data_IF_026214081780
#
_entry.id   IF_026214081780
#
_cell.length_a   1.000
_cell.length_b   1.000
_cell.length_c   1.000
_cell.angle_alpha   90.00
_cell.angle_beta   90.00
_cell.angle_gamma   90.00
#
_symmetry.space_group_name_H-M   'P 1'
#
loop_
_entity.id
_entity.type
_entity.pdbx_description
1 polymer ?
#
# COMPACT_ATOMS: atom_id res chain seq x y z
N UNK A 1 -5.32 8.54 37.84
CA UNK A 1 -4.15 8.22 37.31
C UNK A 1 -3.46 8.95 36.32
N UNK A 2 -1.89 9.20 35.75
CA UNK A 2 -1.70 10.33 34.41
C UNK A 2 -1.94 9.20 33.51
N UNK A 3 -2.73 9.78 32.47
CA UNK A 3 -2.42 8.96 31.46
C UNK A 3 -1.39 8.32 30.54
N UNK A 4 -0.82 7.65 29.91
CA UNK A 4 0.11 7.14 29.34
C UNK A 4 0.12 7.65 28.11
N UNK A 5 0.99 8.25 27.49
CA UNK A 5 1.31 9.05 26.87
C UNK A 5 2.53 8.30 25.95
N UNK A 6 1.72 7.67 24.45
CA UNK A 6 3.55 7.31 24.06
C UNK A 6 3.19 7.80 22.99
N UNK A 7 4.56 8.54 22.37
CA UNK A 7 5.03 8.99 21.35
C UNK A 7 5.27 8.05 20.44
N UNK A 8 4.69 7.77 19.10
CA UNK A 8 5.33 6.83 18.09
C UNK A 8 6.28 7.39 16.99
N UNK A 9 6.87 6.57 16.36
CA UNK A 9 7.87 6.80 15.44
C UNK A 9 7.14 7.76 14.09
N UNK A 10 8.19 9.04 13.16
CA UNK A 10 7.75 9.37 12.20
C UNK A 10 7.64 8.40 11.11
N UNK A 11 6.16 7.84 10.48
CA UNK A 11 6.29 7.26 9.49
C UNK A 11 6.35 8.18 7.97
N UNK A 12 7.20 7.42 7.61
CA UNK A 12 8.04 8.22 6.34
C UNK A 12 7.49 7.74 4.78
N UNK A 13 6.92 7.64 4.38
CA UNK A 13 6.26 6.91 2.69
C UNK A 13 6.95 8.16 1.78
N UNK A 14 7.70 7.22 0.67
CA UNK A 14 8.59 7.95 -0.17
C UNK A 14 7.78 7.11 -1.04
N UNK A 15 6.66 7.53 -1.75
CA UNK A 15 6.11 7.13 -3.02
C UNK A 15 7.29 7.56 -4.44
N UNK A 16 6.41 7.28 -6.14
CA UNK A 16 7.01 7.55 -7.44
C UNK A 16 7.33 9.34 -7.42
N UNK A 17 5.80 9.49 -7.17
CA UNK A 17 5.71 11.52 -7.24
C UNK A 17 5.49 12.23 -5.52
N UNK A 18 5.80 11.35 -4.59
CA UNK A 18 5.77 11.92 -3.45
C UNK A 18 6.40 11.98 -2.67
N UNK A 19 6.17 12.61 -1.61
CA UNK A 19 6.76 12.12 0.43
C UNK A 19 5.97 12.35 0.92
N UNK A 20 5.01 11.66 2.03
CA UNK A 20 4.13 11.56 3.23
C UNK A 20 5.06 11.15 4.52
N UNK A 21 4.43 12.04 4.96
CA UNK A 21 5.09 12.14 6.92
C UNK A 21 4.17 11.95 7.75
N UNK A 22 3.74 11.35 8.80
CA UNK A 22 2.79 11.20 9.87
C UNK A 22 3.75 11.03 11.09
N UNK A 23 3.52 11.46 12.37
CA UNK A 23 3.77 11.26 13.14
C UNK A 23 2.47 11.13 14.41
N UNK A 24 2.20 10.06 14.85
CA UNK A 24 0.95 10.17 15.49
C UNK A 24 1.39 9.77 16.96
N UNK A 25 0.56 10.22 18.54
CA UNK A 25 0.66 9.73 19.40
C UNK A 25 -0.82 9.09 20.61
N UNK A 26 0.32 8.01 20.83
CA UNK A 26 -0.89 6.84 21.62
C UNK A 26 -1.13 7.65 23.09
N UNK A 27 -2.53 7.21 23.29
CA UNK A 27 -3.30 7.04 24.36
C UNK A 27 -4.26 6.59 24.53
N UNK A 28 -4.34 5.38 25.81
CA UNK A 28 -5.29 4.81 26.15
C UNK A 28 -6.00 3.82 24.88
N UNK A 29 -5.27 3.35 23.85
CA UNK A 29 -5.58 2.50 23.06
C UNK A 29 -6.39 3.59 21.75
N UNK A 30 -6.09 4.88 21.62
CA UNK A 30 -6.39 5.59 20.69
C UNK A 30 -5.29 6.08 20.26
N UNK A 31 -5.38 6.94 19.47
CA UNK A 31 -4.14 7.86 18.30
C UNK A 31 -4.55 8.97 18.22
N UNK A 32 -3.71 10.43 18.24
CA UNK A 32 -3.91 11.47 17.97
C UNK A 32 -2.72 11.65 16.96
N UNK A 33 -2.83 12.94 15.88
CA UNK A 33 -1.88 13.18 15.33
C UNK A 33 -0.86 14.14 15.60
N UNK A 34 0.27 14.03 15.68
CA UNK A 34 1.10 15.24 16.30
C UNK A 34 1.58 16.35 15.00
N UNK A 35 1.83 15.41 14.05
CA UNK A 35 2.00 16.11 12.72
C UNK A 35 2.15 15.14 11.82
N UNK A 36 2.08 15.76 10.29
CA UNK A 36 1.87 15.50 8.88
C UNK A 36 2.36 16.27 8.34
N UNK A 37 2.76 15.64 7.04
CA UNK A 37 3.56 16.63 6.08
C UNK A 37 3.52 15.97 4.62
N UNK A 38 3.45 16.29 3.64
CA UNK A 38 3.45 15.69 2.46
C UNK A 38 4.23 16.47 1.33
N UNK A 39 4.40 15.89 0.37
CA UNK A 39 4.83 16.93 -0.94
C UNK A 39 5.15 16.21 -2.05
N UNK A 40 4.30 16.31 -3.57
CA UNK A 40 4.53 16.22 -4.36
C UNK A 40 6.06 16.86 -5.17
N UNK A 41 6.25 15.59 -6.14
CA UNK A 41 7.35 16.20 -6.88
C UNK A 41 7.05 16.26 -8.19
N UNK A 42 7.97 17.02 -9.09
CA UNK A 42 7.48 16.83 -10.17
C UNK A 42 8.00 15.30 -11.09
N UNK A 43 7.23 14.46 -11.73
CA UNK A 43 7.17 13.41 -12.15
C UNK A 43 8.95 13.21 -13.21
N UNK A 44 9.45 12.32 -12.51
CA UNK A 44 10.73 12.50 -13.88
C UNK A 44 10.04 11.21 -14.71
N UNK A 45 10.50 11.87 -15.97
CA UNK A 45 9.74 10.85 -16.78
C UNK A 45 10.53 9.62 -17.05
N UNK A 46 9.45 8.29 -17.24
CA UNK A 46 10.61 6.84 -17.07
C UNK A 46 10.71 6.26 -18.54
N UNK A 47 11.85 5.65 -18.73
CA UNK A 47 11.92 4.93 -19.85
C UNK A 47 10.60 4.31 -20.40
N UNK A 48 9.96 3.99 -21.40
CA UNK A 48 8.81 3.04 -21.65
C UNK A 48 9.25 1.33 -21.52
N UNK A 49 8.59 0.81 -21.22
CA UNK A 49 9.03 -0.89 -20.82
C UNK A 49 9.54 -1.26 -22.22
N UNK A 50 10.30 -2.16 -21.56
CA UNK A 50 10.78 -2.52 -23.00
C UNK A 50 10.09 -3.91 -23.90
N UNK A 51 10.62 -3.56 -24.94
CA UNK A 51 9.20 -4.38 -26.19
C UNK A 51 8.99 -5.88 -25.82
N UNK A 52 10.11 -6.12 -25.38
CA UNK A 52 10.03 -7.60 -25.05
C UNK A 52 9.27 -7.89 -23.65
N UNK A 53 8.41 -6.87 -23.05
CA UNK A 53 7.66 -7.12 -22.04
C UNK A 53 8.55 -7.56 -20.59
N UNK A 54 9.82 -7.34 -20.73
CA UNK A 54 10.45 -7.52 -19.41
C UNK A 54 10.51 -6.13 -18.62
N UNK A 55 10.60 -6.05 -17.61
CA UNK A 55 10.23 -4.96 -16.75
C UNK A 55 11.68 -4.22 -17.30
N UNK A 56 11.84 -2.83 -17.16
CA UNK A 56 12.48 -1.78 -17.68
C UNK A 56 14.06 -2.24 -16.78
N UNK A 57 14.64 -2.57 -17.69
CA UNK A 57 15.69 -3.07 -16.45
C UNK A 57 16.29 -2.11 -15.30
N UNK A 58 16.55 -2.56 -14.58
CA UNK A 58 17.40 -1.96 -13.49
C UNK A 58 18.07 -0.52 -13.58
N UNK A 59 18.23 0.11 -14.98
CA UNK A 59 18.88 1.35 -15.08
C UNK A 59 17.94 2.46 -14.91
N UNK A 60 16.49 2.00 -14.81
CA UNK A 60 15.64 3.79 -14.59
C UNK A 60 14.64 3.08 -13.22
N UNK A 61 15.78 2.01 -11.68
CA UNK A 61 15.20 2.17 -10.67
C UNK A 61 14.63 3.24 -10.06
N UNK A 62 13.97 3.87 -9.51
CA UNK A 62 13.43 4.33 -8.76
C UNK A 62 14.58 4.50 -7.10
N UNK A 63 15.34 5.67 -7.25
CA UNK A 63 16.29 5.74 -6.57
C UNK A 63 16.10 5.89 -5.32
N UNK A 64 15.06 5.99 -4.38
CA UNK A 64 14.15 5.79 -2.88
C UNK A 64 14.29 7.20 -2.63
N UNK A 65 14.59 7.04 -1.37
CA UNK A 65 15.01 7.72 -0.55
C UNK A 65 16.58 8.46 -0.36
N UNK A 66 17.11 7.31 -0.63
CA UNK A 66 18.66 7.65 -1.19
C UNK A 66 19.08 8.41 -1.83
N UNK A 67 18.52 8.29 -3.18
CA UNK A 67 18.19 9.04 -4.37
C UNK A 67 17.96 10.37 -4.63
N UNK A 68 16.95 10.44 -3.75
CA UNK A 68 15.60 11.70 -3.93
C UNK A 68 16.24 12.76 -3.18
N UNK A 69 16.79 13.91 -3.48
CA UNK A 69 17.71 15.07 -3.03
C UNK A 69 16.67 15.99 -1.98
N UNK A 70 15.63 16.35 -3.31
CA UNK A 70 14.36 17.04 -2.69
C UNK A 70 13.76 16.15 -1.49
N UNK A 71 13.34 14.63 -1.73
CA UNK A 71 12.37 14.08 -0.81
C UNK A 71 13.28 14.37 0.80
N UNK A 72 14.82 14.51 0.58
CA UNK A 72 15.39 14.22 1.91
C UNK A 72 15.67 15.97 2.05
N UNK A 73 15.76 17.06 1.11
CA UNK A 73 15.42 18.22 1.57
C UNK A 73 14.69 18.56 2.42
N UNK A 74 13.18 18.04 2.01
CA UNK A 74 11.66 18.48 2.20
C UNK A 74 11.49 17.44 4.05
N UNK A 75 12.47 16.37 3.72
CA UNK A 75 12.37 15.52 5.29
C UNK A 75 12.77 16.52 6.47
N UNK A 76 14.33 16.55 5.95
CA UNK A 76 14.88 17.54 6.70
C UNK A 76 14.35 19.10 7.28
N UNK A 77 13.76 19.43 6.23
CA UNK A 77 12.87 20.81 6.64
C UNK A 77 11.69 20.58 7.46
N UNK A 78 10.92 19.90 7.20
CA UNK A 78 9.89 18.94 8.15
C UNK A 78 10.30 18.55 9.78
N UNK A 79 10.94 18.26 9.41
CA UNK A 79 11.55 17.93 11.03
C UNK A 79 12.21 18.61 11.73
N UNK A 80 12.57 19.82 10.81
CA UNK A 80 13.42 20.66 11.74
C UNK A 80 12.06 21.83 12.31
N UNK A 81 11.34 22.17 11.70
CA UNK A 81 10.14 23.05 11.43
C UNK A 81 8.91 22.48 12.09
N UNK A 82 8.54 21.53 11.62
CA UNK A 82 6.60 21.41 11.63
C UNK A 82 6.17 20.74 12.81
N UNK A 83 6.62 20.56 13.84
CA UNK A 83 6.29 20.16 15.05
C UNK A 83 6.21 18.53 15.24
N UNK A 84 7.03 17.70 14.56
CA UNK A 84 7.50 16.17 14.64
C UNK A 84 8.72 16.35 15.74
N UNK A 85 8.29 15.18 16.25
CA UNK A 85 9.32 15.36 17.70
C UNK A 85 10.00 13.74 17.79
N UNK A 86 11.09 13.91 18.53
CA UNK A 86 11.91 12.91 18.46
C UNK A 86 13.00 12.92 17.14
N UNK A 87 13.52 11.38 17.41
CA UNK A 87 13.93 11.22 16.06
C UNK A 87 13.51 9.92 15.65
N UNK A 88 13.15 9.24 16.18
CA UNK A 88 13.16 8.02 15.72
C UNK A 88 11.79 7.61 14.40
N UNK A 89 12.40 7.23 13.30
CA UNK A 89 11.59 6.91 12.02
C UNK A 89 11.12 5.29 11.82
N UNK A 90 10.18 5.36 10.78
CA UNK A 90 9.76 4.05 10.22
C UNK A 90 9.54 4.72 9.02
N UNK A 91 10.48 4.19 7.62
CA UNK A 91 10.45 4.03 6.57
C UNK A 91 9.61 3.11 5.42
N UNK A 92 8.93 3.38 4.64
CA UNK A 92 9.10 2.32 3.17
C UNK A 92 10.07 1.93 2.31
N UNK A 93 10.32 1.18 2.17
CA UNK A 93 10.69 0.69 0.52
C UNK A 93 10.51 0.63 -0.43
N UNK A 94 10.49 1.40 -1.61
CA UNK A 94 10.29 1.94 -2.61
C UNK A 94 9.33 -0.15 -3.31
N UNK A 95 8.36 -0.12 -3.92
CA UNK A 95 7.45 -1.09 -4.37
C UNK A 95 8.34 -1.67 -5.18
N UNK A 96 8.98 -0.92 -5.99
CA UNK A 96 10.01 -1.18 -7.27
C UNK A 96 10.70 -2.19 -6.82
N UNK A 97 11.12 -2.13 -5.47
CA UNK A 97 12.48 -2.91 -5.02
C UNK A 97 12.27 -4.50 -4.35
N UNK A 98 10.43 -4.43 -4.37
CA UNK A 98 9.63 -5.54 -3.17
C UNK A 98 9.52 -6.45 -4.32
N UNK A 99 9.61 -7.55 -4.17
CA UNK A 99 9.34 -8.96 -4.85
C UNK A 99 8.75 -9.53 -3.86
N UNK A 100 7.25 -9.65 -4.56
CA UNK A 100 6.23 -10.58 -3.39
C UNK A 100 6.22 -12.19 -4.59
N UNK A 101 6.82 -12.87 -3.35
CA UNK A 101 6.26 -14.11 -4.25
C UNK A 101 5.19 -15.23 -3.79
N UNK A 102 4.24 -15.96 -3.92
CA UNK A 102 3.20 -16.86 -3.77
C UNK A 102 4.05 -18.56 -3.67
N UNK A 103 4.11 -18.96 -2.42
CA UNK A 103 4.54 -20.49 -2.49
C UNK A 103 3.32 -21.00 -1.53
N UNK A 104 3.54 -22.53 -2.25
CA UNK A 104 2.79 -23.19 -1.54
C UNK A 104 3.67 -24.33 -0.80
N UNK A 105 4.11 -24.56 0.52
CA UNK A 105 5.05 -25.42 0.68
C UNK A 105 3.93 -26.89 1.56
N UNK A 106 5.39 -27.81 1.73
CA UNK A 106 4.21 -28.49 3.02
C UNK A 106 4.33 -28.39 3.88
N UNK A 107 3.47 -28.47 5.25
CA UNK A 107 3.37 -27.52 6.52
C UNK A 107 4.85 -27.68 7.40
N UNK A 108 5.56 -26.78 7.44
CA UNK A 108 6.72 -26.01 7.96
C UNK A 108 6.46 -25.65 9.59
N UNK A 109 7.40 -26.69 10.44
CA UNK A 109 7.50 -25.82 11.70
C UNK A 109 8.12 -24.24 11.44
N UNK A 110 7.71 -23.16 12.75
CA UNK A 110 7.67 -21.70 12.57
C UNK A 110 9.56 -21.80 12.80
N UNK A 111 10.06 -22.26 13.16
CA UNK A 111 11.88 -22.26 13.57
C UNK A 111 12.38 -22.39 12.16
N UNK A 112 12.32 -23.78 11.29
CA UNK A 112 12.72 -24.19 10.23
C UNK A 112 12.02 -23.31 8.45
N UNK A 113 10.98 -22.40 8.90
CA UNK A 113 10.44 -22.20 7.44
C UNK A 113 12.07 -20.85 7.11
N UNK A 114 12.37 -19.99 7.95
CA UNK A 114 13.76 -19.15 7.44
C UNK A 114 14.50 -19.99 6.26
N UNK A 115 14.69 -21.36 6.80
CA UNK A 115 15.66 -22.27 5.97
C UNK A 115 15.00 -22.68 4.49
N UNK A 116 13.97 -23.28 5.03
CA UNK A 116 12.46 -23.74 3.98
C UNK A 116 12.51 -22.49 2.54
N UNK A 117 12.21 -21.50 3.16
CA UNK A 117 12.38 -20.32 2.27
C UNK A 117 13.55 -19.68 1.41
N UNK A 118 14.69 -19.70 2.05
CA UNK A 118 15.86 -19.39 1.52
C UNK A 118 15.69 -20.38 0.27
N UNK A 119 15.74 -21.83 0.92
CA UNK A 119 15.96 -23.01 -0.49
C UNK A 119 14.93 -22.79 -1.32
N UNK A 120 13.50 -22.27 -1.39
CA UNK A 120 12.47 -22.24 -1.91
C UNK A 120 12.72 -21.18 -3.17
N UNK A 121 13.15 -19.98 -2.61
CA UNK A 121 13.40 -18.89 -3.52
C UNK A 121 15.05 -19.20 -3.82
N UNK A 122 15.55 -19.93 -4.34
CA UNK A 122 16.73 -20.33 -4.95
C UNK A 122 16.06 -20.25 -6.80
N UNK A 123 16.79 -19.14 -7.48
CA UNK A 123 16.57 -19.30 -8.85
C UNK A 123 15.00 -18.68 -8.94
N UNK A 124 14.18 -18.12 -7.84
CA UNK A 124 13.49 -17.70 -7.93
C UNK A 124 13.45 -16.02 -7.97
N UNK A 125 14.72 -15.77 -7.36
CA UNK A 125 14.74 -13.65 -7.18
C UNK A 125 16.25 -13.79 -8.27
N UNK A 126 16.16 -12.83 -8.89
CA UNK A 126 16.91 -12.22 -9.66
C UNK A 126 18.74 -12.08 -9.37
N UNK A 127 18.52 -12.30 -7.50
CA UNK A 127 19.82 -12.33 -6.78
C UNK A 127 19.51 -13.60 -5.73
N UNK A 128 20.98 -13.25 -4.98
CA UNK A 128 21.07 -14.56 -4.40
C UNK A 128 19.98 -14.13 -3.10
N UNK A 129 19.18 -15.38 -2.71
CA UNK A 129 18.82 -15.08 -1.86
C UNK A 129 18.75 -14.80 -0.21
N UNK A 130 20.18 -15.42 0.23
CA UNK A 130 20.76 -14.80 1.15
C UNK A 130 21.56 -13.43 1.43
N UNK A 131 21.21 -12.42 0.29
CA UNK A 131 21.41 -11.64 0.20
C UNK A 131 20.12 -10.58 -0.29
N UNK A 132 19.08 -11.07 0.34
CA UNK A 132 17.82 -10.67 0.46
C UNK A 132 17.97 -10.01 2.34
N UNK A 133 16.51 -9.67 2.71
CA UNK A 133 15.88 -9.60 3.96
C UNK A 133 14.52 -10.11 3.38
N UNK A 134 14.27 -11.15 4.08
CA UNK A 134 13.15 -11.76 3.82
C UNK A 134 11.99 -11.93 5.03
N UNK A 135 10.59 -11.89 4.45
CA UNK A 135 9.71 -11.93 5.44
C UNK A 135 8.50 -12.82 4.82
N UNK A 136 7.95 -12.98 5.56
CA UNK A 136 6.63 -13.96 5.37
C UNK A 136 5.53 -13.87 5.96
N UNK A 137 4.15 -14.39 5.45
CA UNK A 137 2.69 -14.10 6.10
C UNK A 137 2.28 -16.12 5.49
N UNK A 138 2.05 -16.44 6.64
CA UNK A 138 1.07 -17.61 5.83
C UNK A 138 -0.52 -17.46 6.03
N UNK A 139 -0.36 -17.71 4.89
CA UNK A 139 -2.22 -16.84 4.45
C UNK A 139 -3.38 -17.89 5.06
N UNK A 140 -2.62 -19.21 4.92
CA UNK A 140 -3.63 -20.23 5.44
C UNK A 140 -3.33 -21.48 4.66
N UNK A 141 -4.37 -22.83 4.66
CA UNK A 141 -3.78 -24.08 4.48
C UNK A 141 -4.66 -24.33 3.59
N UNK A 142 -4.17 -25.14 2.15
CA UNK A 142 -5.04 -25.77 1.64
C UNK A 142 -4.90 -27.14 1.21
N UNK A 143 -6.05 -27.75 0.94
CA UNK A 143 -5.79 -29.30 0.28
C UNK A 143 -5.13 -29.14 -1.29
N UNK A 144 -4.80 -29.70 -1.31
CA UNK A 144 -3.91 -30.02 -2.94
C UNK A 144 -3.36 -31.48 -3.07
N UNK A 145 -4.22 -32.21 -4.31
CA UNK A 145 -3.67 -33.65 -4.33
C UNK A 145 -3.94 -33.95 -3.16
N UNK A 146 -4.83 -34.46 -2.11
CA UNK A 146 -5.08 -34.55 -0.95
C UNK A 146 -3.85 -34.98 0.24
N UNK A 147 -2.73 -33.85 -0.01
CA UNK A 147 -1.93 -33.03 0.62
C UNK A 147 -2.27 -31.98 1.46
N UNK A 148 -2.17 -31.21 2.14
CA UNK A 148 -2.45 -30.11 3.30
C UNK A 148 -0.93 -29.55 2.56
N UNK A 149 -0.94 -28.06 2.46
CA UNK A 149 0.03 -27.09 2.20
C UNK A 149 -0.57 -26.22 2.42
N UNK A 150 0.87 -25.08 3.23
CA UNK A 150 0.40 -24.07 3.25
C UNK A 150 0.85 -22.85 2.42
N UNK A 151 0.01 -22.19 2.25
CA UNK A 151 -0.04 -21.10 1.75
C UNK A 151 0.71 -20.00 2.14
N UNK A 152 2.14 -19.42 1.43
CA UNK A 152 3.28 -18.36 2.21
C UNK A 152 3.14 -17.67 0.98
N UNK A 153 3.07 -15.84 1.44
CA UNK A 153 3.31 -15.37 0.99
C UNK A 153 4.68 -14.45 1.61
N UNK A 154 5.98 -14.55 0.33
CA UNK A 154 7.00 -14.28 0.35
C UNK A 154 7.05 -12.98 0.22
N UNK A 155 7.76 -11.86 1.09
CA UNK A 155 8.08 -10.49 0.69
C UNK A 155 9.84 -10.55 0.89
N UNK A 156 10.50 -10.18 -0.34
CA UNK A 156 11.66 -9.98 -0.47
C UNK A 156 12.57 -8.63 -0.77
N UNK A 157 13.54 -8.23 -0.22
CA UNK A 157 14.50 -7.12 -0.65
C UNK A 157 15.67 -7.21 -0.21
N UNK A 158 16.07 -7.03 -1.74
CA UNK A 158 17.85 -6.50 -1.47
C UNK A 158 18.37 -6.07 -0.18
N UNK A 159 19.05 -6.44 0.38
CA UNK A 159 19.41 -5.55 1.36
C UNK A 159 20.65 -4.81 1.65
N UNK A 160 21.71 -4.44 0.60
CA UNK A 160 21.93 -3.64 0.18
C UNK A 160 21.11 -2.26 -0.18
N UNK A 161 20.19 -2.42 -0.35
CA UNK A 161 19.10 -1.61 -0.63
C UNK A 161 18.64 -0.58 -0.01
N UNK A 162 18.30 -1.97 0.84
CA UNK A 162 17.30 -1.41 2.53
C UNK A 162 18.41 -0.93 3.55
N UNK A 163 19.90 -1.49 3.34
CA UNK A 163 21.02 -0.56 3.93
C UNK A 163 20.94 0.94 3.66
N UNK A 164 20.95 1.17 2.15
CA UNK A 164 21.22 2.65 1.61
C UNK A 164 19.91 3.41 2.01
N UNK A 165 18.63 2.81 2.36
CA UNK A 165 17.60 3.86 2.75
C UNK A 165 17.50 4.29 4.06
N UNK A 166 18.22 3.37 5.08
CA UNK A 166 18.84 3.45 6.33
C UNK A 166 19.47 4.52 6.89
N UNK A 167 20.70 4.25 5.72
CA UNK A 167 22.26 5.44 5.73
C UNK A 167 21.60 6.65 5.34
N UNK A 168 20.63 6.84 4.30
CA UNK A 168 20.31 8.02 3.95
C UNK A 168 19.23 9.01 5.20
N UNK A 169 18.62 8.36 6.36
CA UNK A 169 17.68 8.42 7.00
C UNK A 169 19.31 8.53 8.43
N UNK A 170 20.08 8.22 8.76
CA UNK A 170 20.62 8.42 9.38
C UNK A 170 21.72 9.94 9.14
N UNK A 171 21.55 10.05 8.09
CA UNK A 171 22.48 11.38 7.67
C UNK A 171 21.46 12.65 7.98
N UNK A 172 20.30 12.33 8.23
CA UNK A 172 19.35 13.28 8.05
C UNK A 172 19.39 13.80 9.78
N UNK A 173 19.73 12.89 10.73
CA UNK A 173 19.48 12.96 12.15
C UNK A 173 18.26 12.07 12.73
N UNK A 174 17.99 10.81 12.18
CA UNK A 174 16.71 10.07 12.28
C UNK A 174 17.45 9.03 11.94
N UNK A 175 16.69 8.12 13.38
CA UNK A 175 16.80 7.09 14.11
C UNK A 175 15.90 6.15 13.30
N UNK A 176 16.37 5.38 12.47
CA UNK A 176 15.42 3.85 11.93
C UNK A 176 14.70 2.75 12.48
N UNK A 177 13.68 3.05 13.82
CA UNK A 177 13.47 1.87 14.54
C UNK A 177 12.91 0.86 13.30
N UNK A 178 12.61 1.07 12.26
CA UNK A 178 12.08 -0.14 11.09
C UNK A 178 11.77 0.11 10.00
N UNK A 179 11.84 -0.69 8.65
CA UNK A 179 11.35 -0.87 7.70
C UNK A 179 10.28 -1.58 7.03
N UNK A 180 9.58 -0.84 6.87
CA UNK A 180 8.19 -1.44 6.28
C UNK A 180 7.74 -1.53 4.77
N UNK A 181 7.04 -2.06 4.04
CA UNK A 181 6.40 -2.54 2.74
C UNK A 181 5.42 -1.81 2.50
N UNK A 182 4.93 -1.07 1.48
CA UNK A 182 3.79 -0.23 1.08
C UNK A 182 2.35 -0.96 1.02
N UNK A 183 2.44 -2.57 0.65
CA UNK A 183 1.44 -3.38 0.42
C UNK A 183 0.86 -3.91 1.88
N UNK A 184 1.93 -3.69 3.12
CA UNK A 184 1.47 -4.11 3.95
C UNK A 184 1.29 -2.81 5.16
N UNK A 185 2.08 -1.95 4.68
CA UNK A 185 1.85 -0.96 5.86
C UNK A 185 0.36 -0.01 5.59
N UNK A 186 0.38 -0.15 4.47
CA UNK A 186 -1.32 0.64 4.09
C UNK A 186 -2.17 -0.37 5.05
N UNK A 187 -2.22 -1.78 5.45
CA UNK A 187 -2.79 -2.21 6.15
C UNK A 187 -3.21 -1.73 7.40
N UNK A 188 -2.14 -1.42 8.33
CA UNK A 188 -1.80 -1.04 10.04
C UNK A 188 -2.92 -0.50 10.01
N UNK A 189 -3.03 0.85 9.69
CA UNK A 189 -4.34 0.99 9.85
C UNK A 189 -5.70 0.59 10.41
N UNK A 190 -6.10 -0.25 9.50
CA UNK A 190 -7.51 -1.11 9.94
C UNK A 190 -7.08 -2.37 10.74
N UNK A 191 -5.88 -2.62 10.48
CA UNK A 191 -5.50 -3.68 11.72
C UNK A 191 -5.75 -3.25 13.38
N UNK A 192 -5.07 -2.07 13.69
CA UNK A 192 -5.35 -1.35 14.31
C UNK A 192 -6.63 -1.22 15.03
N UNK A 193 -7.72 0.07 14.19
CA UNK A 193 -8.28 -0.32 14.53
C UNK A 193 -9.41 -1.28 14.98
N UNK A 194 -9.42 -2.92 13.50
CA UNK A 194 -9.62 -4.02 14.27
C UNK A 194 -9.42 -4.30 15.65
N UNK A 195 -8.24 -4.37 16.24
CA UNK A 195 -7.51 -4.48 17.66
C UNK A 195 -7.93 -4.07 18.80
N UNK A 196 -8.85 -2.61 18.43
CA UNK A 196 -9.46 -2.20 19.30
C UNK A 196 -10.91 -1.96 18.93
N UNK A 197 -11.85 -2.36 18.51
CA UNK A 197 -13.43 -2.40 18.07
C UNK A 197 -13.83 -3.64 19.22
N UNK A 198 -15.09 -3.66 19.38
CA UNK A 198 -15.06 -4.63 20.33
C UNK A 198 -15.42 -6.15 19.17
N UNK A 199 -15.75 -7.31 19.97
CA UNK A 199 -15.98 -8.27 19.59
C UNK A 199 -17.39 -8.19 18.37
N UNK A 200 -16.93 -8.57 17.09
CA UNK A 200 -18.37 -9.03 16.37
C UNK A 200 -18.65 -10.43 16.45
N UNK A 201 -19.95 -10.89 16.59
CA UNK A 201 -20.60 -12.03 16.93
C UNK A 201 -20.23 -13.09 15.76
N UNK A 202 -20.03 -12.73 14.57
CA UNK A 202 -19.48 -13.68 13.25
C UNK A 202 -18.26 -13.43 12.68
N UNK A 203 -17.46 -12.92 13.85
CA UNK A 203 -15.86 -12.56 13.76
C UNK A 203 -15.37 -11.62 13.33
N UNK A 204 -14.49 -10.47 12.84
CA UNK A 204 -14.04 -9.36 12.18
C UNK A 204 -14.32 -9.85 11.28
N UNK A 205 -14.67 -8.79 10.41
CA UNK A 205 -14.54 -8.31 8.65
C UNK A 205 -13.47 -8.60 8.24
N UNK A 206 -13.81 -8.74 6.57
CA UNK A 206 -12.35 -9.16 5.88
C UNK A 206 -12.57 -8.10 4.91
N UNK A 207 -11.57 -7.15 4.95
CA UNK A 207 -11.81 -5.88 4.10
C UNK A 207 -9.97 -5.89 3.50
N UNK A 208 -10.57 -5.99 2.14
CA UNK A 208 -9.81 -5.81 1.14
C UNK A 208 -9.22 -4.12 0.65
N UNK A 209 -7.97 -3.98 1.16
CA UNK A 209 -7.23 -3.06 1.27
C UNK A 209 -6.61 -2.82 -0.36
N UNK A 210 -6.91 -1.96 -1.36
CA UNK A 210 -6.38 -1.28 -2.54
C UNK A 210 -5.51 0.01 -2.79
N UNK A 211 -4.44 -0.27 -3.34
CA UNK A 211 -4.19 0.70 -3.31
C UNK A 211 -3.17 1.24 -4.59
N UNK A 212 -4.03 1.99 -4.63
CA UNK A 212 -4.03 2.84 -6.24
C UNK A 212 -3.27 4.15 -6.52
N UNK A 213 -1.51 3.43 -6.94
CA UNK A 213 -0.87 4.39 -7.20
C UNK A 213 -0.69 4.74 -8.45
N UNK A 214 0.08 5.50 -9.16
CA UNK A 214 0.41 5.77 -10.57
C UNK A 214 1.09 5.04 -11.29
N UNK A 215 1.50 4.03 -10.19
CA UNK A 215 2.43 2.99 -11.54
C UNK A 215 2.44 1.39 -10.61
N UNK A 216 1.85 1.21 -10.01
CA UNK A 216 1.45 0.38 -9.03
C UNK A 216 0.37 0.01 -8.69
N UNK A 217 -0.49 -1.44 -8.64
CA UNK A 217 -1.29 -1.11 -7.89
C UNK A 217 -1.17 -1.95 -6.72
N UNK A 218 -1.66 -2.34 -5.81
CA UNK A 218 -1.71 -3.33 -4.27
C UNK A 218 -2.46 -3.65 -3.87
N UNK A 219 -3.02 -5.21 -3.43
CA UNK A 219 -4.50 -5.58 -3.34
C UNK A 219 -3.29 -6.26 -1.90
N UNK A 220 -3.91 -6.19 -0.85
CA UNK A 220 -4.14 -7.00 0.41
C UNK A 220 -5.17 -7.20 1.15
N UNK A 221 -5.69 -8.20 1.62
CA UNK A 221 -6.54 -8.96 2.63
C UNK A 221 -6.69 -8.86 4.25
N UNK A 222 -7.48 -8.37 5.32
CA UNK A 222 -7.04 -8.35 6.48
C UNK A 222 -8.24 -8.73 6.83
N UNK A 223 -8.15 -9.28 8.08
CA UNK A 223 -9.38 -10.21 8.72
C UNK A 223 -8.75 -9.81 10.38
N UNK A 224 -9.34 -8.79 10.93
CA UNK A 224 -9.43 -8.37 12.52
C UNK A 224 -7.68 -7.92 12.28
N UNK A 225 -6.96 -8.72 13.04
CA UNK A 225 -5.62 -7.97 13.29
C UNK A 225 -4.48 -8.99 12.14
N UNK A 226 -5.15 -10.08 11.45
CA UNK A 226 -4.12 -10.47 10.61
C UNK A 226 -4.07 -10.39 9.13
N UNK A 227 -3.25 -10.55 8.38
CA UNK A 227 -3.09 -10.28 7.03
C UNK A 227 -3.05 -11.31 6.26
N UNK A 228 -3.96 -11.84 5.63
CA UNK A 228 -4.16 -13.10 4.90
C UNK A 228 -3.77 -13.13 3.37
N UNK A 229 -3.81 -12.09 2.99
CA UNK A 229 -3.48 -12.08 1.56
C UNK A 229 -2.50 -10.21 0.87
N UNK A 230 -1.42 -10.87 0.32
CA UNK A 230 -1.01 -9.84 -0.21
C UNK A 230 -0.68 -9.70 -2.01
N UNK A 231 -0.51 -8.95 -2.64
CA UNK A 231 -0.75 -9.06 -3.89
C UNK A 231 -0.13 -7.66 -4.94
N UNK A 232 0.60 -7.75 -5.89
CA UNK A 232 1.83 -6.34 -6.53
C UNK A 232 0.69 -6.56 -8.00
N UNK A 233 0.29 -5.47 -8.23
CA UNK A 233 -0.22 -5.68 -9.98
C UNK A 233 0.53 -4.70 -10.00
N UNK A 234 0.87 -4.66 -11.20
CA UNK A 234 2.63 -3.91 -12.25
C UNK A 234 1.81 -2.74 -13.18
N UNK A 235 0.83 -2.56 -12.59
CA UNK A 235 -0.21 -1.27 -13.80
C UNK A 235 -0.99 -0.84 -12.41
N UNK A 236 -0.72 0.90 -12.61
CA UNK A 236 -1.07 1.66 -11.95
C UNK A 236 -2.17 2.78 -12.71
N UNK A 237 -2.27 4.08 -12.22
CA UNK A 237 -2.97 5.46 -12.82
C UNK A 237 -2.38 5.18 -14.24
N UNK A 238 -1.00 5.50 -14.44
CA UNK A 238 -0.48 5.80 -15.94
C UNK A 238 -0.96 5.05 -16.76
N UNK A 239 -1.39 3.35 -16.66
CA UNK A 239 -2.04 2.70 -17.76
C UNK A 239 -3.20 2.87 -18.08
N UNK A 240 -3.95 3.40 -17.11
CA UNK A 240 -5.12 3.96 -17.47
C UNK A 240 -5.65 5.00 -18.12
N UNK A 241 -4.49 5.71 -17.79
CA UNK A 241 -4.69 7.50 -18.40
C UNK A 241 -4.05 7.05 -19.94
N UNK A 242 -3.05 6.33 -20.23
CA UNK A 242 -2.87 6.18 -21.23
C UNK A 242 -3.42 5.66 -22.58
N UNK A 243 -4.84 4.60 -21.56
CA UNK A 243 -5.14 3.85 -22.50
C UNK A 243 -6.62 5.18 -22.69
N UNK A 244 -6.65 5.87 -22.10
CA UNK A 244 -8.07 6.54 -21.80
C UNK A 244 -7.65 7.47 -22.92
N UNK A 245 -6.28 8.19 -23.06
CA UNK A 245 -5.15 9.47 -24.16
C UNK A 245 -5.48 8.17 -25.54
N UNK A 246 -5.07 6.99 -25.35
CA UNK A 246 -5.25 6.58 -26.72
C UNK A 246 -6.86 6.36 -27.89
N UNK A 247 -7.74 5.30 -26.38
CA UNK A 247 -9.02 5.81 -26.61
C UNK A 247 -9.16 6.76 -27.55
N UNK A 248 -9.55 8.17 -27.19
CA UNK A 248 -9.67 9.36 -26.83
C UNK A 248 -9.06 10.21 -27.91
N UNK A 249 -8.23 9.91 -28.49
CA UNK A 249 -7.24 10.34 -29.38
C UNK A 249 -6.58 11.85 -28.88
N UNK A 250 -6.68 11.96 -27.50
CA UNK A 250 -5.68 12.86 -27.20
C UNK A 250 -4.77 12.88 -26.13
N UNK A 251 -3.88 13.88 -26.00
CA UNK A 251 -3.05 13.64 -25.32
C UNK A 251 -2.73 13.13 -23.94
N UNK A 252 -1.60 12.98 -22.94
CA UNK A 252 -1.70 12.19 -21.77
C UNK A 252 -2.07 13.42 -21.03
N UNK A 253 -1.14 14.56 -21.37
CA UNK A 253 -1.83 15.57 -20.26
C UNK A 253 -3.37 16.24 -19.99
N UNK A 254 -4.01 16.07 -21.24
CA UNK A 254 -5.72 16.13 -21.85
C UNK A 254 -5.98 15.27 -20.81
N UNK A 255 -5.93 13.79 -20.79
CA UNK A 255 -5.93 12.64 -19.87
C UNK A 255 -6.00 13.14 -18.77
N UNK A 256 -4.92 13.25 -18.20
CA UNK A 256 -4.87 13.78 -16.75
C UNK A 256 -5.61 15.23 -16.26
N UNK A 257 -5.71 16.10 -17.13
CA UNK A 257 -6.93 17.02 -17.20
C UNK A 257 -8.33 16.62 -17.11
N UNK A 258 -8.50 15.73 -17.65
CA UNK A 258 -9.79 14.96 -18.13
C UNK A 258 -10.46 14.16 -16.57
N UNK A 259 -9.34 13.23 -16.11
CA UNK A 259 -9.50 13.19 -14.74
C UNK A 259 -9.58 13.73 -13.35
N UNK A 260 -9.01 15.08 -13.66
CA UNK A 260 -9.12 16.02 -12.80
C UNK A 260 -10.29 16.51 -12.32
N UNK A 261 -10.80 16.67 -13.36
CA UNK A 261 -12.21 16.88 -13.27
C UNK A 261 -13.23 16.45 -12.31
N UNK A 262 -12.67 15.22 -11.93
CA UNK A 262 -14.00 14.26 -11.17
C UNK A 262 -13.32 13.82 -9.81
N UNK A 263 -11.59 14.06 -9.73
CA UNK A 263 -11.24 13.39 -9.08
C UNK A 263 -11.43 14.48 -7.68
N UNK A 264 -11.80 15.75 -7.29
CA UNK A 264 -11.38 16.61 -6.44
C UNK A 264 -13.34 17.33 -6.35
N UNK A 265 -13.96 16.52 -6.89
CA UNK A 265 -15.41 16.79 -7.11
C UNK A 265 -16.34 15.88 -5.36
N UNK A 266 -17.04 17.03 -4.63
CA UNK A 266 -17.77 16.55 -4.32
C UNK A 266 -19.35 16.69 -4.00
N UNK A 267 -19.90 16.98 -5.55
CA UNK A 267 -21.09 17.27 -5.67
C UNK A 267 -21.60 16.12 -6.51
N UNK A 268 -23.15 15.79 -6.09
CA UNK A 268 -23.58 14.68 -6.18
C UNK A 268 -23.56 14.43 -8.13
N UNK A 269 -23.86 15.78 -8.79
CA UNK A 269 -24.34 15.56 -10.27
C UNK A 269 -23.03 15.73 -10.62
N UNK A 270 -21.89 15.96 -10.33
CA UNK A 270 -20.22 15.68 -10.58
C UNK A 270 -20.05 14.54 -10.42
N UNK A 271 -20.51 13.51 -9.88
CA UNK A 271 -20.63 12.07 -9.61
C UNK A 271 -21.54 11.48 -10.51
N UNK A 272 -22.23 11.76 -10.96
CA UNK A 272 -23.26 10.68 -12.17
C UNK A 272 -22.09 11.31 -13.81
N UNK A 273 -21.80 12.37 -13.78
CA UNK A 273 -21.07 12.46 -15.06
C UNK A 273 -19.68 12.35 -15.18
N UNK A 274 -19.14 11.89 -14.04
CA UNK A 274 -18.04 11.07 -13.57
C UNK A 274 -18.10 9.38 -14.00
N UNK A 275 -19.33 8.79 -13.76
CA UNK A 275 -19.89 7.48 -13.88
C UNK A 275 -19.74 7.25 -15.38
N UNK A 276 -20.81 8.03 -15.87
CA UNK A 276 -20.84 7.97 -17.41
C UNK A 276 -19.68 7.90 -17.98
N UNK A 277 -18.47 9.38 -17.92
CA UNK A 277 -17.17 9.42 -18.40
C UNK A 277 -16.21 7.73 -17.94
N UNK A 278 -16.44 7.51 -16.83
CA UNK A 278 -15.64 5.95 -16.54
C UNK A 278 -16.01 4.83 -17.16
N UNK A 279 -17.55 4.96 -17.23
CA UNK A 279 -17.96 3.86 -18.29
C UNK A 279 -17.61 4.03 -19.36
N UNK A 280 -17.44 4.76 -20.16
CA UNK A 280 -17.43 5.10 -21.44
C UNK A 280 -15.46 5.12 -21.79
N UNK A 281 -14.83 4.88 -20.68
CA UNK A 281 -13.42 4.32 -20.85
C UNK A 281 -13.08 3.13 -20.23
N UNK A 282 -14.24 2.25 -20.22
CA UNK A 282 -14.03 1.24 -19.10
C UNK A 282 -13.54 0.16 -19.43
N UNK A 283 -12.97 -0.30 -20.87
CA UNK A 283 -11.78 -1.28 -21.08
C UNK A 283 -10.28 -0.84 -20.77
N UNK A 284 -10.75 0.45 -20.66
CA UNK A 284 -9.28 0.89 -19.71
C UNK A 284 -9.12 0.43 -18.78
N UNK A 285 -9.84 0.59 -17.59
CA UNK A 285 -10.29 0.30 -16.06
C UNK A 285 -10.08 -0.97 -16.29
N UNK A 286 -10.58 -2.17 -17.04
CA UNK A 286 -10.56 -3.37 -17.19
C UNK A 286 -10.02 -4.13 -16.43
N UNK A 287 -8.83 -3.79 -16.39
CA UNK A 287 -7.59 -4.95 -16.23
C UNK A 287 -7.41 -4.70 -14.27
N UNK A 288 -7.02 -3.68 -14.50
CA UNK A 288 -7.27 -3.56 -12.86
C UNK A 288 -8.30 -4.14 -11.82
N UNK A 289 -9.30 -4.32 -12.52
CA UNK A 289 -10.60 -4.72 -11.90
C UNK A 289 -10.51 -6.36 -11.80
N UNK A 290 -10.53 -6.78 -13.51
CA UNK A 290 -9.67 -7.67 -13.48
C UNK A 290 -9.01 -8.76 -12.44
N UNK A 291 -7.98 -8.04 -12.36
CA UNK A 291 -6.69 -8.40 -11.23
C UNK A 291 -7.50 -8.25 -9.80
N UNK A 292 -8.29 -6.88 -9.49
CA UNK A 292 -9.02 -7.38 -8.18
C UNK A 292 -9.89 -8.61 -7.87
N UNK A 293 -10.82 -8.56 -8.85
CA UNK A 293 -11.65 -9.69 -8.76
C UNK A 293 -11.06 -11.42 -8.67
N UNK A 294 -9.69 -11.19 -9.37
CA UNK A 294 -9.05 -12.26 -9.50
C UNK A 294 -8.24 -12.77 -7.52
N UNK A 295 -8.35 -11.33 -7.04
CA UNK A 295 -7.84 -11.52 -5.75
C UNK A 295 -8.76 -11.71 -5.18
N UNK A 296 -10.05 -11.19 -5.27
CA UNK A 296 -10.95 -11.84 -4.28
C UNK A 296 -11.64 -12.98 -4.58
N UNK A 297 -11.39 -13.77 -5.96
CA UNK A 297 -11.84 -15.25 -5.95
C UNK A 297 -11.06 -16.37 -4.96
N UNK A 298 -9.62 -15.79 -5.42
CA UNK A 298 -8.53 -16.89 -5.11
C UNK A 298 -8.28 -16.63 -3.57
N UNK A 299 -9.03 -15.38 -3.16
CA UNK A 299 -9.38 -15.64 -1.29
C UNK A 299 -10.50 -16.12 -0.97
N UNK A 300 -11.58 -16.55 -1.72
CA UNK A 300 -12.69 -17.12 -1.19
C UNK A 300 -12.23 -18.60 -1.55
N UNK A 301 -11.64 -18.96 -2.26
CA UNK A 301 -10.63 -20.46 -2.14
C UNK A 301 -9.74 -20.69 -1.53
N UNK A 302 -9.17 -19.77 -1.02
CA UNK A 302 -8.53 -20.30 0.27
C UNK A 302 -8.83 -20.30 1.96
N UNK A 303 -9.94 -19.60 1.97
CA UNK A 303 -10.87 -19.34 2.96
C UNK A 303 -11.80 -20.38 3.20
N UNK A 304 -12.01 -21.06 1.69
CA UNK A 304 -13.50 -21.81 2.28
C UNK A 304 -14.46 -20.93 2.14
N UNK A 305 -14.37 -20.48 0.95
CA UNK A 305 -16.11 -19.44 0.55
C UNK A 305 -16.15 -18.12 1.44
N UNK A 306 -14.86 -17.82 2.35
CA UNK A 306 -15.41 -16.53 2.81
C UNK A 306 -15.40 -15.39 2.00
N UNK A 307 -16.06 -14.55 2.02
CA UNK A 307 -16.44 -13.05 1.38
C UNK A 307 -15.79 -12.05 1.52
N UNK A 308 -14.81 -10.90 0.97
CA UNK A 308 -15.06 -9.90 1.26
C UNK A 308 -15.71 -8.86 1.24
N UNK A 309 -15.75 -8.14 2.62
CA UNK A 309 -17.15 -7.52 3.35
C UNK A 309 -16.99 -6.15 2.51
N UNK A 310 -15.74 -5.62 2.41
CA UNK A 310 -15.91 -4.25 1.54
C UNK A 310 -14.42 -4.01 0.97
N UNK A 311 -14.32 -2.98 0.13
CA UNK A 311 -13.13 -2.51 -0.76
C UNK A 311 -12.75 -1.12 -0.15
N UNK A 312 -11.41 -0.92 -0.11
CA UNK A 312 -11.22 0.18 0.42
C UNK A 312 -10.14 0.72 -0.40
N UNK A 313 -10.23 1.78 -1.26
CA UNK A 313 -8.75 2.07 -1.66
C UNK A 313 -8.35 3.67 -1.03
N UNK A 314 -6.89 3.30 -1.30
CA UNK A 314 -6.02 3.87 -0.31
C UNK A 314 -4.82 4.67 -1.58
N UNK A 315 -4.09 5.63 -1.15
CA UNK A 315 -2.95 5.99 -2.06
C UNK A 315 -3.18 7.21 -3.04
N UNK A 316 -2.22 7.48 -3.40
CA UNK A 316 -2.38 9.18 -3.48
C UNK A 316 -3.41 9.22 -5.38
N UNK A 317 -3.82 8.18 -5.57
CA UNK A 317 -4.53 8.27 -6.75
C UNK A 317 -6.07 7.59 -6.25
N UNK A 318 -6.31 7.13 -5.06
CA UNK A 318 -7.88 6.88 -4.52
C UNK A 318 -8.62 8.25 -4.51
N UNK A 319 -7.95 8.94 -4.40
CA UNK A 319 -8.61 10.55 -3.88
C UNK A 319 -10.35 10.75 -5.12
N UNK A 320 -9.79 10.05 -5.95
CA UNK A 320 -11.23 9.76 -6.72
C UNK A 320 -12.57 8.87 -6.90
N UNK A 321 -13.29 9.64 -5.83
CA UNK A 321 -14.60 8.49 -5.13
C UNK A 321 -15.11 8.00 -6.20
N UNK A 322 -15.59 8.53 -7.07
CA UNK A 322 -16.00 7.96 -9.10
C UNK A 322 -15.82 6.86 -9.05
N UNK A 323 -14.34 7.02 -9.38
CA UNK A 323 -13.55 5.85 -9.40
C UNK A 323 -13.79 4.51 -8.46
N UNK A 324 -13.92 4.68 -7.61
CA UNK A 324 -13.80 3.62 -6.24
C UNK A 324 -14.96 3.02 -6.63
N UNK A 325 -16.20 3.92 -6.92
CA UNK A 325 -17.40 3.57 -7.07
C UNK A 325 -17.47 2.41 -8.33
N UNK A 326 -17.29 3.08 -9.89
CA UNK A 326 -17.32 2.63 -10.59
C UNK A 326 -16.27 0.75 -10.55
N UNK A 327 -15.70 1.07 -10.01
CA UNK A 327 -15.18 -0.29 -9.79
C UNK A 327 -16.05 -1.35 -8.93
N UNK A 328 -16.21 -0.71 -7.10
CA UNK A 328 -17.23 -1.52 -6.68
C UNK A 328 -18.61 -1.78 -7.29
N UNK A 329 -19.05 -1.18 -8.23
CA UNK A 329 -20.53 -1.26 -9.20
C UNK A 329 -20.13 -2.65 -10.19
N UNK A 330 -19.10 -2.14 -10.59
CA UNK A 330 -18.83 -3.51 -11.48
C UNK A 330 -17.94 -4.89 -11.31
N UNK A 331 -17.73 -4.99 -9.57
CA UNK A 331 -17.43 -6.24 -8.54
C UNK A 331 -18.34 -6.80 -7.52
N UNK A 332 -19.90 -5.54 -7.63
CA UNK A 332 -20.78 -6.09 -6.88
C UNK A 332 -20.30 -6.07 -5.74
N UNK A 333 -19.35 -4.93 -5.12
CA UNK A 333 -19.00 -5.06 -3.73
C UNK A 333 -19.09 -3.67 -3.24
N UNK A 334 -19.54 -3.58 -2.02
CA UNK A 334 -18.95 -1.80 -1.32
C UNK A 334 -17.98 -1.48 -1.40
N UNK A 335 -17.42 -0.27 -1.93
CA UNK A 335 -16.15 0.54 -1.97
C UNK A 335 -16.45 1.79 -1.54
N UNK A 336 -15.12 1.89 -1.83
CA UNK A 336 -15.63 3.43 -0.45
C UNK A 336 -13.56 3.88 -0.69
N UNK A 337 -13.42 4.89 -0.60
CA UNK A 337 -12.53 5.69 -0.50
C UNK A 337 -12.01 5.82 1.01
N UNK A 338 -10.55 5.07 1.45
CA UNK A 338 -10.06 5.17 3.13
C UNK A 338 -9.80 6.12 3.51
N UNK A 339 -9.94 6.45 4.83
CA UNK A 339 -9.55 7.51 5.39
C UNK A 339 -8.92 6.89 6.49
N UNK A 340 -7.23 6.72 6.24
CA UNK A 340 -6.72 6.10 7.50
C UNK A 340 -6.49 7.25 8.98
N UNK A 341 -6.43 8.22 8.80
CA UNK A 341 -6.06 8.45 9.77
C UNK A 341 -7.55 8.83 11.09
N UNK A 342 -8.66 8.68 10.26
CA UNK A 342 -10.47 8.47 10.64
C UNK A 342 -9.95 7.06 11.48
N UNK A 343 -9.63 5.98 10.41
CA UNK A 343 -9.87 4.70 11.22
C UNK A 343 -9.24 4.32 12.52
N UNK A 344 -7.80 5.21 12.38
CA UNK A 344 -7.27 5.05 13.69
C UNK A 344 -7.80 5.93 15.05
N UNK A 345 -7.72 7.24 14.53
CA UNK A 345 -8.71 8.17 15.48
C UNK A 345 -10.08 8.23 15.99
N UNK A 346 -10.48 7.43 15.13
CA UNK A 346 -12.15 7.06 15.71
C UNK A 346 -13.02 8.54 15.74
N UNK A 347 -14.00 8.41 14.94
CA UNK A 347 -15.33 8.70 14.50
C UNK A 347 -15.43 10.62 14.87
N UNK A 348 -14.23 10.74 16.32
CA UNK A 348 -14.49 12.12 16.44
C UNK A 348 -13.57 12.93 15.43
N UNK A 349 -12.26 12.04 14.49
CA UNK A 349 -12.10 12.97 13.96
C UNK A 349 -12.30 13.35 12.37
N UNK A 350 -12.06 14.38 12.31
CA UNK A 350 -12.46 15.59 11.43
C UNK A 350 -12.17 15.55 10.20
N UNK A 351 -12.28 16.02 9.19
CA UNK A 351 -11.51 16.65 7.82
C UNK A 351 -11.76 15.76 6.64
N UNK A 352 -11.31 16.25 5.38
CA UNK A 352 -11.59 15.19 4.36
C UNK A 352 -10.45 14.09 4.22
N UNK A 353 -11.20 12.99 3.72
CA UNK A 353 -10.15 11.96 4.20
C UNK A 353 -8.90 11.80 3.21
N UNK A 354 -8.01 11.65 3.93
CA UNK A 354 -6.57 11.29 3.27
C UNK A 354 -5.72 9.84 3.16
N UNK A 355 -6.52 9.38 1.67
CA UNK A 355 -6.13 7.89 1.73
C UNK A 355 -4.42 8.15 0.98
N UNK A 356 -4.08 8.95 0.78
CA UNK A 356 -2.34 9.23 0.22
C UNK A 356 -1.74 8.96 2.04
N UNK A 357 -2.01 8.85 2.42
CA UNK A 357 -1.59 8.50 4.32
C UNK A 357 -1.51 7.23 4.51
N UNK A 358 -2.09 6.62 3.94
CA UNK A 358 -1.62 4.99 4.49
C UNK A 358 -1.35 4.74 4.65
N UNK A 359 -0.13 4.30 3.96
CA UNK A 359 1.15 3.94 4.38
C UNK A 359 1.93 4.70 5.28
N UNK A 360 2.05 5.98 5.07
CA UNK A 360 2.57 6.84 6.48
C UNK A 360 2.04 6.46 7.71
N UNK A 361 0.66 6.73 7.97
CA UNK A 361 0.04 6.57 9.17
C UNK A 361 0.04 5.00 9.88
N UNK A 362 0.00 3.85 8.54
CA UNK A 362 0.75 2.01 8.86
C UNK A 362 2.24 2.61 9.65
N UNK A 363 3.45 2.74 8.63
CA UNK A 363 4.24 3.07 9.17
C UNK A 363 4.29 3.82 10.68
N UNK A 364 3.45 4.87 10.98
CA UNK A 364 3.85 5.22 12.69
C UNK A 364 2.98 4.40 13.26
N UNK A 365 2.67 3.85 12.84
CA UNK A 365 1.74 2.44 13.71
C UNK A 365 2.78 1.29 14.44
N UNK A 366 3.82 1.66 13.90
CA UNK A 366 5.07 0.28 14.54
C UNK A 366 5.92 0.39 15.33
N UNK A 367 4.93 -0.84 16.38
CA UNK A 367 5.22 -0.50 18.11
C UNK A 367 4.20 -0.03 18.94
N UNK A 368 2.94 0.65 18.21
CA UNK A 368 1.89 0.62 18.82
C UNK A 368 1.08 -0.35 19.34
N UNK A 369 0.53 -0.70 20.65
CA UNK A 369 -0.07 -1.55 21.19
C UNK A 369 -1.64 -1.44 21.48
#
# INVERSE_FOLDING_TARGET
MARKRSLLPVGIHLDAEAVYMVQLEQMDGTVEVVSKAARQFVSVPHPPPKKDGSPAGQAGSWIGLAGHEEARAFIREKIAADGFRGKQAVISIPADQLIIQHLRLAPVPPEEMSGTLLAELQGKLPYDPRKAVVRHIVAGQVSENNEMKQDVIVLAIRRDLTEKHVAAMDRLGLEVVGVGVEPCSMCYPYMFAAAHAAPASEGPPAVMVVYLGMRATYVAIVRGQEMTFVKGVEMGMDHVLGAVAKNRNITPEQASAWRARWRDSSEEKDFQEALDAYNAVWPSLSHITDEIESCMRYYGSLARGARIDRLVFVGPEAKDRSLARVIGSHLSIAADVGDPLKVVMGPAAQGTAEPEMAVAVGLSLFGAQ
#
